data_IF_683391158984
#
_entry.id   IF_683391158984
#
_cell.length_a   1.000
_cell.length_b   1.000
_cell.length_c   1.000
_cell.angle_alpha   90.00
_cell.angle_beta   90.00
_cell.angle_gamma   90.00
#
_symmetry.space_group_name_H-M   'P 1'
#
loop_
_entity.id
_entity.type
_entity.pdbx_description
1 polymer ?
#
# COMPACT_ATOMS: atom_id res chain seq x y z
N UNK A 1 -35.83 43.77 -6.88
CA UNK A 1 -34.46 43.87 -6.84
C UNK A 1 -33.48 44.58 -5.27
N UNK A 2 -33.05 43.98 -4.93
CA UNK A 2 -32.70 44.34 -3.85
C UNK A 2 -31.28 44.20 -4.01
N UNK A 3 -30.17 44.75 -3.15
CA UNK A 3 -28.84 44.75 -3.39
C UNK A 3 -28.36 44.65 -2.02
N UNK A 4 -27.24 43.67 -1.60
CA UNK A 4 -27.37 43.73 -0.59
C UNK A 4 -25.67 43.53 -0.23
N UNK A 5 -25.62 44.76 0.06
CA UNK A 5 -24.08 45.27 0.33
C UNK A 5 -23.27 44.63 1.45
N UNK A 6 -22.22 43.66 1.11
CA UNK A 6 -21.84 42.60 1.95
C UNK A 6 -20.14 43.49 1.86
N UNK A 7 -20.34 43.81 3.22
CA UNK A 7 -18.93 44.45 3.67
C UNK A 7 -17.51 43.24 4.26
N UNK A 8 -16.79 43.14 3.32
CA UNK A 8 -15.60 42.60 3.77
C UNK A 8 -14.88 43.18 4.33
N UNK A 9 -14.83 42.55 5.60
CA UNK A 9 -13.82 43.16 7.05
C UNK A 9 -12.59 42.10 6.68
N UNK A 10 -11.23 42.19 5.67
CA UNK A 10 -10.38 41.58 6.13
C UNK A 10 -9.53 42.16 7.72
N UNK A 11 -9.79 40.65 8.37
CA UNK A 11 -8.54 40.89 9.67
C UNK A 11 -7.45 40.16 8.99
N UNK A 12 -6.33 40.91 9.10
CA UNK A 12 -4.90 40.21 8.88
C UNK A 12 -4.12 39.82 10.34
N UNK A 13 -3.99 38.84 10.86
CA UNK A 13 -3.69 38.17 12.04
C UNK A 13 -2.58 37.56 11.32
N UNK A 14 -1.78 38.68 11.62
CA UNK A 14 -0.19 38.05 11.58
C UNK A 14 0.30 37.37 12.94
N UNK A 15 0.30 36.26 13.09
CA UNK A 15 0.81 35.68 14.47
C UNK A 15 2.32 35.26 14.05
N UNK A 16 2.95 36.15 14.27
CA UNK A 16 4.50 35.21 14.85
C UNK A 16 5.00 34.58 16.00
N UNK A 17 4.65 33.42 15.78
CA UNK A 17 5.60 32.56 17.04
C UNK A 17 6.99 32.20 17.05
N UNK A 18 7.67 32.87 17.36
CA UNK A 18 9.03 32.35 18.05
C UNK A 18 9.52 30.90 18.60
N UNK A 19 9.38 29.83 17.85
CA UNK A 19 9.62 28.50 18.67
C UNK A 19 11.55 28.64 18.83
N UNK A 20 11.56 28.86 20.27
CA UNK A 20 13.31 28.50 21.00
C UNK A 20 13.63 27.33 21.03
N UNK A 21 14.16 26.54 20.35
CA UNK A 21 15.09 25.01 20.39
C UNK A 21 15.84 25.19 21.31
N UNK A 22 15.33 24.42 22.84
CA UNK A 22 16.37 24.02 23.49
C UNK A 22 15.78 23.06 24.23
N UNK A 23 16.34 22.12 23.57
CA UNK A 23 16.14 20.12 24.46
C UNK A 23 18.34 19.77 23.91
N UNK A 24 18.58 20.32 25.14
CA UNK A 24 19.76 19.75 25.97
C UNK A 24 19.29 18.39 27.07
N UNK A 25 20.10 17.65 26.89
CA UNK A 25 19.39 16.24 27.91
C UNK A 25 20.08 15.06 27.87
N UNK A 26 21.00 14.67 27.95
CA UNK A 26 21.23 13.15 28.83
C UNK A 26 21.15 11.89 28.04
N UNK A 27 22.90 11.89 27.03
CA UNK A 27 23.25 10.38 27.05
C UNK A 27 23.39 9.84 28.52
N UNK A 28 22.49 8.35 28.60
CA UNK A 28 22.46 7.76 30.20
C UNK A 28 22.13 5.80 29.35
N UNK A 29 23.21 5.14 28.67
CA UNK A 29 23.64 4.22 28.99
C UNK A 29 22.97 3.00 28.06
N UNK A 30 23.39 2.46 27.12
CA UNK A 30 23.28 1.57 26.71
C UNK A 30 24.39 0.01 26.96
N UNK A 31 23.79 -0.96 27.73
CA UNK A 31 24.65 -2.01 28.18
C UNK A 31 25.25 -2.70 26.98
N UNK A 32 26.85 -2.49 26.54
CA UNK A 32 27.23 -3.22 25.36
C UNK A 32 27.32 -4.66 25.33
N UNK A 33 26.68 -5.56 25.28
CA UNK A 33 26.69 -7.14 25.00
C UNK A 33 27.63 -6.95 23.67
N UNK A 34 29.11 -7.20 23.82
CA UNK A 34 29.79 -7.44 22.81
C UNK A 34 30.02 -9.25 23.10
N UNK A 35 29.23 -9.65 21.97
CA UNK A 35 29.11 -10.53 21.06
C UNK A 35 31.09 -10.85 20.25
N UNK A 36 31.34 -12.23 21.03
CA UNK A 36 32.55 -12.12 20.06
C UNK A 36 31.96 -13.56 19.13
N UNK A 37 32.02 -13.48 17.45
CA UNK A 37 31.57 -13.95 16.37
C UNK A 37 33.06 -14.57 16.16
N UNK A 38 33.23 -15.93 16.37
CA UNK A 38 34.16 -16.65 15.52
C UNK A 38 34.32 -16.80 13.79
N UNK A 39 35.48 -16.62 13.55
CA UNK A 39 35.82 -17.08 11.73
C UNK A 39 35.46 -18.02 11.61
N UNK A 40 34.59 -18.34 10.58
CA UNK A 40 34.17 -19.62 9.98
C UNK A 40 34.76 -19.72 8.65
N UNK A 41 35.49 -20.32 8.06
CA UNK A 41 36.31 -20.37 6.80
C UNK A 41 35.45 -20.90 5.91
N UNK A 42 34.30 -20.36 5.16
CA UNK A 42 33.78 -21.14 3.65
C UNK A 42 35.19 -21.24 2.95
N UNK A 43 34.74 -22.55 2.03
CA UNK A 43 35.71 -23.12 1.25
C UNK A 43 35.12 -22.43 0.26
N UNK A 44 35.98 -21.89 -1.06
CA UNK A 44 35.67 -21.34 -2.49
C UNK A 44 35.17 -22.95 -2.98
N UNK A 45 34.24 -23.12 -3.48
CA UNK A 45 33.45 -24.11 -4.69
C UNK A 45 34.22 -23.22 -5.80
N UNK A 46 34.99 -23.51 -6.90
CA UNK A 46 35.28 -23.24 -8.37
C UNK A 46 34.12 -24.14 -8.82
N UNK A 47 32.86 -23.85 -8.98
CA UNK A 47 32.21 -24.48 -10.31
C UNK A 47 32.15 -24.01 -11.81
N UNK A 48 32.35 -24.92 -12.11
CA UNK A 48 32.44 -24.92 -13.85
C UNK A 48 30.96 -24.66 -14.22
N UNK A 49 30.88 -23.21 -15.04
CA UNK A 49 29.70 -22.62 -15.50
C UNK A 49 29.44 -23.21 -17.21
N UNK A 50 28.90 -24.44 -16.86
CA UNK A 50 28.25 -24.98 -18.24
C UNK A 50 26.99 -24.44 -18.96
N UNK A 51 27.38 -23.76 -19.79
CA UNK A 51 25.58 -22.53 -20.35
C UNK A 51 24.76 -23.64 -20.94
N UNK A 52 23.77 -23.50 -20.55
CA UNK A 52 22.71 -24.24 -20.97
C UNK A 52 22.33 -23.06 -22.04
N UNK A 53 21.61 -23.55 -23.49
CA UNK A 53 21.23 -22.50 -24.15
C UNK A 53 19.93 -22.30 -23.99
N UNK A 54 19.88 -20.85 -23.77
CA UNK A 54 18.58 -19.88 -23.79
C UNK A 54 17.57 -20.83 -24.59
N UNK A 55 16.26 -21.37 -24.15
CA UNK A 55 15.16 -21.86 -24.98
C UNK A 55 14.69 -20.28 -25.46
N UNK A 56 14.64 -20.20 -26.84
CA UNK A 56 13.77 -19.26 -27.42
C UNK A 56 12.54 -19.55 -27.66
N UNK A 57 11.55 -18.96 -26.44
CA UNK A 57 10.40 -19.25 -26.26
C UNK A 57 9.43 -18.00 -27.15
N UNK A 58 8.65 -18.28 -28.15
CA UNK A 58 7.72 -17.68 -28.59
C UNK A 58 7.33 -16.42 -27.88
N UNK A 59 7.69 -15.41 -27.61
CA UNK A 59 7.13 -14.29 -26.77
C UNK A 59 5.24 -13.91 -27.19
N UNK A 60 4.52 -15.26 -26.60
CA UNK A 60 3.37 -14.65 -26.28
C UNK A 60 2.68 -13.41 -26.33
N UNK A 61 2.18 -12.98 -26.94
CA UNK A 61 1.37 -11.25 -26.43
C UNK A 61 0.29 -11.49 -25.11
N UNK A 62 0.54 -11.44 -23.73
CA UNK A 62 -0.09 -11.30 -22.42
C UNK A 62 -1.01 -10.16 -23.02
N UNK A 63 -2.35 -11.48 -22.65
CA UNK A 63 -3.96 -10.74 -23.17
C UNK A 63 -3.98 -9.94 -21.80
N UNK A 64 -3.02 -9.49 -21.14
CA UNK A 64 -3.23 -8.53 -19.48
C UNK A 64 -3.90 -9.40 -18.67
N UNK A 65 -4.10 -11.12 -18.72
CA UNK A 65 -3.98 -12.02 -17.70
C UNK A 65 -3.21 -12.93 -17.41
N UNK A 66 -3.35 -13.58 -15.92
CA UNK A 66 -2.12 -14.10 -15.18
C UNK A 66 -2.40 -15.97 -14.98
N UNK A 67 -4.26 -16.42 -15.80
CA UNK A 67 -4.62 -17.46 -15.72
C UNK A 67 -4.56 -18.09 -14.04
N UNK A 68 -4.46 -17.16 -13.23
CA UNK A 68 -4.48 -16.88 -11.28
C UNK A 68 -6.58 -16.42 -11.19
N UNK A 69 -7.20 -16.96 -10.99
CA UNK A 69 -8.48 -16.73 -10.85
C UNK A 69 -8.88 -15.58 -10.20
N UNK A 70 -7.66 -16.23 -8.88
CA UNK A 70 -8.11 -14.68 -7.95
C UNK A 70 -7.46 -13.34 -8.44
N UNK A 71 -6.39 -13.15 -8.95
CA UNK A 71 -5.84 -11.90 -9.30
C UNK A 71 -6.75 -11.82 -11.04
N UNK A 72 -6.88 -12.41 -11.54
CA UNK A 72 -7.82 -12.12 -12.68
C UNK A 72 -9.56 -11.69 -12.41
N UNK A 73 -9.38 -11.78 -11.24
CA UNK A 73 -11.19 -11.44 -10.76
C UNK A 73 -10.79 -10.31 -10.54
N UNK A 74 -9.10 -9.36 -9.58
CA UNK A 74 -9.15 -8.08 -9.29
C UNK A 74 -9.24 -7.25 -10.58
N UNK A 75 -8.35 -7.98 -11.58
CA UNK A 75 -8.15 -7.48 -13.34
C UNK A 75 -9.34 -6.75 -13.67
N UNK A 76 -10.01 -8.07 -13.74
CA UNK A 76 -11.86 -7.63 -14.31
C UNK A 76 -12.49 -6.40 -13.65
N UNK A 77 -12.26 -6.78 -12.19
CA UNK A 77 -13.13 -5.34 -11.05
C UNK A 77 -12.60 -4.09 -11.58
N UNK A 78 -11.05 -4.59 -11.35
CA UNK A 78 -10.44 -3.19 -11.68
C UNK A 78 -10.90 -2.37 -13.11
N UNK A 79 -11.00 -2.90 -14.46
CA UNK A 79 -11.28 -2.74 -15.55
C UNK A 79 -13.15 -2.52 -15.69
N UNK A 80 -13.75 -3.23 -14.88
CA UNK A 80 -14.95 -2.85 -15.30
C UNK A 80 -15.76 -1.55 -14.62
N UNK A 81 -14.67 -1.69 -13.52
CA UNK A 81 -14.90 0.23 -12.59
C UNK A 81 -14.05 1.19 -12.87
N UNK A 82 -13.41 0.94 -13.56
CA UNK A 82 -12.41 2.07 -14.40
C UNK A 82 -13.00 3.31 -14.79
N UNK A 83 -12.33 4.89 -13.84
CA UNK A 83 -12.87 5.98 -13.97
C UNK A 83 -14.87 6.15 -13.70
N UNK A 84 -15.28 5.22 -13.03
CA UNK A 84 -16.78 5.08 -12.39
C UNK A 84 -16.76 5.71 -11.00
N UNK A 85 -17.26 6.30 -10.01
CA UNK A 85 -17.80 7.07 -8.71
C UNK A 85 -17.84 5.90 -8.10
N UNK A 86 -19.62 4.94 -8.55
CA UNK A 86 -19.63 3.49 -8.08
C UNK A 86 -18.74 2.60 -8.03
N UNK A 87 -18.10 1.39 -7.55
CA UNK A 87 -16.91 0.18 -8.00
C UNK A 87 -18.16 -0.88 -7.02
N UNK A 88 -18.82 -1.11 -7.84
CA UNK A 88 -19.47 -2.67 -7.24
C UNK A 88 -18.48 -3.92 -7.57
N UNK A 89 -17.62 -3.47 -8.56
CA UNK A 89 -16.92 -5.15 -8.95
C UNK A 89 -15.85 -4.91 -7.83
N UNK A 90 -15.29 -3.93 -7.84
CA UNK A 90 -13.92 -3.85 -6.56
C UNK A 90 -14.76 -3.84 -5.05
N UNK A 91 -15.68 -3.31 -5.09
CA UNK A 91 -16.51 -3.44 -3.38
C UNK A 91 -16.79 -5.24 -3.08
N UNK A 92 -16.81 -5.45 -4.07
CA UNK A 92 -17.34 -7.05 -4.19
C UNK A 92 -16.17 -7.74 -3.64
N UNK A 93 -14.92 -7.34 -4.09
CA UNK A 93 -13.83 -8.04 -3.59
C UNK A 93 -13.14 -7.42 -2.28
N UNK A 94 -13.55 -6.78 -2.26
CA UNK A 94 -13.00 -6.25 -0.13
C UNK A 94 -13.38 -7.28 0.80
N UNK A 95 -12.25 -7.84 1.31
CA UNK A 95 -11.78 -8.78 1.98
C UNK A 95 -11.36 -8.22 3.64
N UNK A 96 -12.42 -7.92 4.51
CA UNK A 96 -12.47 -7.54 5.98
C UNK A 96 -11.30 -8.12 6.97
N UNK A 97 -11.01 -7.69 7.89
CA UNK A 97 -10.15 -8.83 8.90
C UNK A 97 -11.04 -7.95 10.21
N UNK A 98 -10.83 -9.08 11.94
CA UNK A 98 -11.33 -8.19 12.92
C UNK A 98 -10.01 -8.19 13.37
N UNK A 99 -10.18 -6.88 13.74
CA UNK A 99 -9.05 -6.44 14.98
C UNK A 99 -9.58 -5.52 16.31
N UNK A 100 -9.32 -6.22 17.18
CA UNK A 100 -9.73 -4.97 18.39
C UNK A 100 -9.58 -3.68 18.48
N UNK A 101 -10.48 -2.88 18.64
CA UNK A 101 -10.76 -1.57 18.78
C UNK A 101 -10.00 -0.95 20.15
N UNK A 102 -9.61 0.31 20.06
CA UNK A 102 -9.56 1.38 20.76
C UNK A 102 -9.91 2.56 21.23
N UNK A 103 -10.26 2.72 22.80
CA UNK A 103 -10.76 4.39 23.07
C UNK A 103 -9.81 5.39 23.07
N UNK A 104 -8.60 4.94 22.92
CA UNK A 104 -7.28 5.89 22.56
C UNK A 104 -6.38 5.37 22.00
N UNK A 105 -6.44 5.53 20.52
CA UNK A 105 -5.66 5.29 19.58
C UNK A 105 -4.40 6.16 19.49
N UNK A 106 -3.15 5.54 19.42
CA UNK A 106 -1.91 6.53 19.60
C UNK A 106 -0.58 6.51 18.54
N UNK A 107 -0.26 7.16 17.86
CA UNK A 107 1.11 6.24 16.60
C UNK A 107 0.53 6.24 15.84
N UNK A 108 1.68 5.45 14.66
CA UNK A 108 1.33 5.33 13.16
C UNK A 108 1.09 4.09 13.48
N UNK A 109 -0.32 3.32 12.73
CA UNK A 109 -0.71 1.98 12.75
C UNK A 109 -1.77 1.65 14.08
N UNK A 110 -1.96 2.84 15.15
CA UNK A 110 -2.40 2.22 15.83
C UNK A 110 -3.91 1.75 15.43
N UNK A 111 -4.60 1.09 16.05
CA UNK A 111 -5.75 0.15 16.56
C UNK A 111 -6.83 0.68 16.18
N UNK A 112 -7.74 0.57 15.16
CA UNK A 112 -9.23 0.85 14.85
C UNK A 112 -9.67 1.63 15.99
N UNK A 113 -10.54 3.14 16.24
CA UNK A 113 -11.02 3.62 16.81
C UNK A 113 -12.45 2.71 17.30
N UNK A 114 -12.78 2.60 18.60
CA UNK A 114 -13.86 2.01 18.93
C UNK A 114 -15.11 2.63 18.94
N UNK A 115 -16.26 3.01 17.60
CA UNK A 115 -17.64 3.65 17.80
C UNK A 115 -18.08 3.57 19.28
N UNK A 116 -19.11 4.45 19.46
CA UNK A 116 -20.38 4.78 20.22
C UNK A 116 -20.85 3.56 20.16
N UNK A 117 -20.99 3.08 21.80
CA UNK A 117 -21.68 1.43 22.41
C UNK A 117 -20.08 0.00 21.93
N UNK A 118 -19.30 0.58 21.28
CA UNK A 118 -18.63 -0.54 21.64
C UNK A 118 -17.36 -0.86 22.51
N UNK A 119 -17.16 -1.99 23.18
CA UNK A 119 -15.96 -2.07 24.33
C UNK A 119 -15.17 -1.92 24.02
N UNK A 120 -13.58 -1.41 24.61
CA UNK A 120 -12.44 -1.11 24.24
C UNK A 120 -12.05 -2.92 24.39
N UNK A 121 -11.31 -2.85 23.20
CA UNK A 121 -10.63 -4.25 22.34
C UNK A 121 -12.17 -5.32 21.85
N UNK A 122 -12.77 -4.89 21.52
CA UNK A 122 -13.83 -5.55 20.67
C UNK A 122 -13.67 -5.31 19.38
N UNK A 123 -13.67 -6.67 19.14
CA UNK A 123 -13.18 -6.92 17.50
C UNK A 123 -14.45 -6.56 16.59
N UNK A 124 -13.86 -5.50 15.51
CA UNK A 124 -14.43 -4.68 14.87
C UNK A 124 -13.54 -5.04 13.55
N UNK A 125 -14.75 -5.24 12.08
CA UNK A 125 -14.51 -5.43 10.84
C UNK A 125 -13.91 -4.01 10.45
N UNK A 126 -12.89 -4.45 9.59
CA UNK A 126 -11.75 -3.14 8.97
C UNK A 126 -11.30 -3.78 7.86
N UNK A 127 -10.88 -2.54 7.61
CA UNK A 127 -9.95 -2.72 6.15
C UNK A 127 -8.51 -2.19 6.17
N UNK A 128 -7.32 -2.75 6.26
CA UNK A 128 -6.01 -1.89 6.27
C UNK A 128 -5.76 -1.29 5.13
N UNK A 129 -5.60 0.12 4.82
CA UNK A 129 -5.07 1.17 4.11
C UNK A 129 -3.95 2.26 4.94
N UNK A 130 -3.06 1.90 4.00
CA UNK A 130 -2.11 2.81 4.38
C UNK A 130 -1.84 4.13 3.70
N UNK A 131 -1.74 5.50 3.69
CA UNK A 131 -1.40 6.27 2.89
C UNK A 131 -0.05 6.99 3.98
N UNK A 132 1.16 6.39 3.82
CA UNK A 132 2.33 6.85 4.63
C UNK A 132 2.75 6.23 5.94
N UNK A 133 0.85 6.46 6.45
CA UNK A 133 0.99 5.82 8.03
C UNK A 133 -0.23 4.83 8.03
N UNK A 134 -0.07 3.74 8.24
CA UNK A 134 -1.20 2.36 8.02
C UNK A 134 -2.64 3.21 8.68
N UNK A 135 -3.88 3.01 8.36
CA UNK A 135 -5.00 3.51 8.43
C UNK A 135 -6.15 1.91 8.52
N UNK A 136 -6.92 1.97 9.63
CA UNK A 136 -7.85 1.16 9.46
C UNK A 136 -9.56 1.71 9.26
N UNK A 137 -9.83 1.04 7.81
CA UNK A 137 -11.15 1.73 7.33
C UNK A 137 -12.33 0.96 7.71
N UNK A 138 -13.45 1.16 8.26
CA UNK A 138 -14.85 0.50 8.38
C UNK A 138 -15.27 -0.33 7.14
N UNK A 139 -16.13 -0.46 7.17
CA UNK A 139 -16.92 -0.88 5.75
C UNK A 139 -17.81 0.25 5.23
N UNK A 140 -18.47 0.84 6.02
CA UNK A 140 -18.99 2.42 5.74
C UNK A 140 -18.10 3.18 5.18
N UNK A 141 -16.51 2.79 5.18
CA UNK A 141 -15.94 4.25 4.69
C UNK A 141 -15.03 3.73 3.58
N UNK A 142 -15.83 2.72 2.85
CA UNK A 142 -14.47 1.93 1.98
C UNK A 142 -14.63 2.43 0.47
N UNK A 143 -16.18 3.15 0.27
CA UNK A 143 -15.85 4.10 -0.73
C UNK A 143 -14.82 5.34 -1.65
N UNK A 144 -14.80 5.25 -0.51
CA UNK A 144 -13.09 6.50 -0.59
C UNK A 144 -11.79 5.88 -0.85
N UNK A 145 -11.62 4.75 -0.66
CA UNK A 145 -10.16 4.11 -1.28
C UNK A 145 -10.64 3.57 -2.31
N UNK A 146 -11.77 2.82 -2.62
CA UNK A 146 -12.36 2.22 -4.00
C UNK A 146 -11.96 3.16 -5.66
N UNK A 147 -12.82 4.19 -4.80
CA UNK A 147 -12.43 5.65 -5.86
C UNK A 147 -10.76 5.72 -6.49
N UNK A 148 -10.00 5.72 -5.48
CA UNK A 148 -8.83 5.64 -5.74
C UNK A 148 -8.42 4.36 -6.62
N UNK A 149 -8.43 3.61 -6.44
CA UNK A 149 -8.46 2.74 -7.16
C UNK A 149 -9.20 2.28 -8.43
N UNK A 150 -10.07 2.76 -9.02
CA UNK A 150 -11.14 3.00 -9.42
C UNK A 150 -10.33 3.96 -10.89
N UNK A 151 -9.61 5.10 -10.18
CA UNK A 151 -8.94 5.96 -11.17
C UNK A 151 -7.70 5.75 -11.36
N UNK A 152 -7.24 4.35 -10.88
CA UNK A 152 -5.86 3.39 -11.47
C UNK A 152 -5.71 2.93 -12.55
N UNK A 153 -4.52 2.57 -13.63
CA UNK A 153 -4.24 1.53 -13.96
C UNK A 153 -3.20 0.65 -13.88
N UNK A 154 -3.44 -1.03 -14.19
CA UNK A 154 -3.09 -1.96 -13.50
C UNK A 154 -1.41 -1.59 -14.64
N UNK A 155 -0.45 -0.94 -13.48
CA UNK A 155 0.86 -1.59 -13.73
C UNK A 155 1.34 -2.77 -13.85
N UNK A 156 1.42 -3.56 -12.52
CA UNK A 156 2.03 -5.11 -12.68
C UNK A 156 1.82 -5.98 -11.79
N UNK A 157 1.79 -7.00 -11.91
CA UNK A 157 1.36 -8.53 -10.65
C UNK A 157 2.43 -9.46 -10.11
N UNK A 158 2.74 -9.15 -8.93
CA UNK A 158 3.93 -9.91 -8.46
C UNK A 158 3.16 -11.09 -7.57
N UNK A 159 4.16 -12.11 -7.15
CA UNK A 159 4.10 -12.87 -6.09
C UNK A 159 4.47 -12.14 -5.09
N UNK A 160 4.69 -12.02 -3.96
CA UNK A 160 4.86 -11.74 -2.86
C UNK A 160 5.89 -11.98 -2.12
N UNK A 161 7.33 -11.63 -1.92
CA UNK A 161 8.28 -12.46 -1.31
C UNK A 161 8.32 -12.79 0.23
N UNK A 162 8.73 -13.78 0.54
CA UNK A 162 8.47 -14.51 1.83
C UNK A 162 8.95 -13.73 3.27
N UNK A 163 9.35 -13.02 3.21
CA UNK A 163 9.19 -11.72 4.10
C UNK A 163 8.64 -10.86 4.17
N UNK A 164 7.34 -10.71 2.80
CA UNK A 164 6.37 -9.61 3.31
C UNK A 164 5.41 -10.19 4.17
N UNK A 165 4.50 -9.37 4.81
CA UNK A 165 3.14 -9.68 5.45
C UNK A 165 2.56 -11.01 5.05
N UNK A 166 2.38 -10.88 3.53
CA UNK A 166 1.54 -11.58 2.86
C UNK A 166 2.11 -12.39 2.04
N UNK A 167 3.33 -12.93 2.49
CA UNK A 167 3.92 -14.14 1.79
C UNK A 167 3.11 -15.24 1.00
N UNK A 168 3.56 -15.69 -0.13
CA UNK A 168 3.43 -16.38 -0.87
C UNK A 168 1.41 -16.07 -1.64
N UNK A 169 1.51 -14.94 -1.25
CA UNK A 169 0.59 -14.43 -2.31
C UNK A 169 0.59 -13.52 -3.29
N UNK A 170 -0.31 -12.56 -3.79
CA UNK A 170 -0.20 -11.62 -4.76
C UNK A 170 -0.19 -10.34 -4.45
N UNK A 171 0.56 -9.42 -4.88
CA UNK A 171 0.55 -7.84 -4.95
C UNK A 171 0.46 -7.47 -6.46
N UNK A 172 -0.81 -6.27 -6.35
CA UNK A 172 -1.13 -5.57 -7.66
C UNK A 172 -0.38 -3.77 -7.51
N UNK A 173 0.40 -3.92 -8.59
CA UNK A 173 0.92 -2.58 -8.42
C UNK A 173 0.05 -1.67 -9.50
N UNK A 174 -0.39 -0.69 -8.83
CA UNK A 174 -1.56 0.31 -9.45
C UNK A 174 -0.75 1.81 -9.94
N UNK A 175 -0.84 2.54 -10.93
CA UNK A 175 -0.43 3.79 -11.27
C UNK A 175 -1.84 4.66 -10.86
N UNK A 176 -1.80 5.82 -10.06
CA UNK A 176 -2.52 6.46 -9.73
C UNK A 176 -2.74 7.46 -11.50
N UNK A 177 -3.75 7.81 -11.97
CA UNK A 177 -4.23 8.17 -13.12
C UNK A 177 -4.55 9.60 -13.13
N UNK A 178 -4.72 10.17 -11.94
CA UNK A 178 -5.46 11.31 -11.80
C UNK A 178 -4.34 12.56 -11.64
N UNK A 179 -4.90 13.65 -12.58
CA UNK A 179 -3.89 14.78 -12.62
C UNK A 179 -3.53 15.19 -11.57
N UNK A 180 -3.77 15.02 -10.15
CA UNK A 180 -3.30 15.88 -9.03
C UNK A 180 -2.37 14.75 -8.31
N UNK A 181 -2.16 13.18 -8.95
CA UNK A 181 -1.40 12.49 -8.60
C UNK A 181 -0.47 11.57 -9.32
N UNK A 182 -0.66 12.23 -10.26
CA UNK A 182 0.27 11.53 -11.76
C UNK A 182 1.55 10.78 -11.24
N UNK A 183 1.57 10.03 -11.68
CA UNK A 183 3.17 9.21 -11.48
C UNK A 183 3.19 8.22 -9.85
N UNK A 184 2.28 8.48 -9.54
CA UNK A 184 2.06 7.58 -7.80
C UNK A 184 1.75 6.06 -7.61
N UNK A 185 2.41 5.55 -7.38
CA UNK A 185 1.89 3.63 -6.79
C UNK A 185 1.02 3.71 -6.07
N UNK A 186 0.56 2.55 -5.62
CA UNK A 186 -0.47 2.37 -5.02
C UNK A 186 0.00 0.65 -5.24
N UNK A 187 0.00 -0.20 -3.94
CA UNK A 187 -0.11 -1.14 -3.84
C UNK A 187 -0.92 -2.36 -3.21
N UNK A 188 -1.69 -2.96 -3.76
CA UNK A 188 -3.01 -3.78 -3.64
C UNK A 188 -2.69 -5.20 -3.37
N UNK A 189 -2.73 -5.59 -1.98
CA UNK A 189 -2.55 -6.87 -1.83
C UNK A 189 -4.06 -7.88 -1.96
N UNK A 190 -3.82 -9.26 -2.40
CA UNK A 190 -4.73 -9.61 -3.12
C UNK A 190 -4.40 -11.14 -2.16
N UNK A 191 -5.14 -12.02 -1.04
CA UNK A 191 -5.34 -13.02 -0.35
C UNK A 191 -6.59 -13.87 -0.82
N UNK A 192 -6.51 -14.47 -1.14
CA UNK A 192 -7.77 -16.17 -1.46
C UNK A 192 -8.78 -15.42 -2.16
N UNK A 193 -8.61 -14.43 -3.71
CA UNK A 193 -9.59 -13.68 -4.13
C UNK A 193 -9.83 -12.76 -3.33
N UNK A 194 -9.71 -11.82 -2.33
CA UNK A 194 -10.14 -11.07 -1.76
C UNK A 194 -8.97 -9.77 -1.76
N UNK A 195 -9.31 -8.27 -2.45
CA UNK A 195 -8.18 -7.39 -1.46
C UNK A 195 -8.26 -6.95 -0.17
N UNK A 196 -7.35 -7.44 0.74
CA UNK A 196 -6.83 -7.11 1.66
C UNK A 196 -6.56 -6.02 2.53
N UNK A 197 -5.65 -5.65 1.51
CA UNK A 197 -5.11 -4.06 2.09
C UNK A 197 -4.94 -3.20 0.70
N UNK A 198 -4.42 -1.88 0.75
CA UNK A 198 -4.28 -0.55 0.08
C UNK A 198 -3.14 -0.35 0.55
N UNK A 199 -2.02 -0.31 0.36
CA UNK A 199 -1.00 0.29 0.52
C UNK A 199 -0.27 1.76 -0.32
N UNK A 200 -0.25 3.18 -0.27
CA UNK A 200 0.50 3.78 -0.79
C UNK A 200 1.52 4.47 -0.16
N UNK A 201 3.08 4.05 -1.18
CA UNK A 201 4.19 4.12 -1.22
C UNK A 201 4.61 5.87 -0.82
N UNK A 202 4.35 6.55 -0.11
CA UNK A 202 4.98 8.03 0.13
C UNK A 202 5.25 8.56 -1.33
N UNK A 203 4.52 8.82 -2.09
CA UNK A 203 4.86 9.26 -3.28
C UNK A 203 5.95 8.73 -4.65
N UNK A 204 6.46 7.12 -4.08
CA UNK A 204 7.18 6.51 -5.09
C UNK A 204 6.24 6.37 -6.24
N UNK A 205 6.94 6.41 -7.83
CA UNK A 205 6.55 6.01 -9.00
C UNK A 205 6.57 4.62 -8.84
N UNK A 206 5.76 3.66 -9.93
CA UNK A 206 5.84 2.35 -9.77
C UNK A 206 6.68 1.80 -9.93
N UNK A 207 7.66 1.60 -10.83
CA UNK A 207 9.27 1.04 -10.90
C UNK A 207 9.59 1.22 -9.48
N UNK A 208 9.58 2.44 -8.91
CA UNK A 208 10.53 2.86 -7.88
C UNK A 208 9.85 1.88 -6.11
N UNK A 209 8.65 1.72 -6.57
CA UNK A 209 7.64 0.77 -5.39
C UNK A 209 7.88 -0.59 -5.68
N UNK A 210 8.22 -1.39 -7.00
CA UNK A 210 8.64 -2.28 -6.98
C UNK A 210 10.00 -2.67 -6.42
N UNK A 211 11.12 -1.59 -6.76
CA UNK A 211 12.45 -1.78 -6.47
C UNK A 211 12.54 -1.54 -4.55
N UNK A 212 11.51 -1.01 -4.14
CA UNK A 212 11.65 -0.68 -2.60
C UNK A 212 10.96 -2.03 -1.66
N UNK A 213 10.00 -2.37 -2.34
CA UNK A 213 9.78 -3.70 -2.23
C UNK A 213 10.21 -5.08 -2.29
N UNK A 214 11.11 -5.04 -3.15
CA UNK A 214 11.78 -6.17 -3.45
C UNK A 214 10.51 -7.43 -4.10
N UNK A 215 9.80 -6.33 -5.23
CA UNK A 215 8.77 -7.83 -6.06
C UNK A 215 9.79 -8.07 -7.20
N UNK A 216 10.01 -9.29 -7.22
CA UNK A 216 10.87 -9.81 -8.04
C UNK A 216 10.30 -10.82 -9.04
N UNK A 217 9.21 -11.52 -8.86
CA UNK A 217 8.80 -12.73 -9.32
C UNK A 217 7.35 -12.24 -9.65
N UNK A 218 7.59 -11.53 -11.11
CA UNK A 218 6.13 -10.89 -12.11
C UNK A 218 5.69 -12.09 -12.53
N UNK A 219 3.94 -12.18 -12.31
CA UNK A 219 3.14 -13.10 -12.61
C UNK A 219 2.38 -12.20 -13.97
N UNK A 220 2.35 -10.76 -13.92
CA UNK A 220 2.10 -9.90 -15.04
C UNK A 220 3.34 -8.49 -14.91
N UNK A 221 4.24 -8.87 -15.78
CA UNK A 221 5.27 -7.52 -16.05
C UNK A 221 4.69 -6.23 -16.55
N UNK A 222 5.33 -5.82 -16.17
CA UNK A 222 5.05 -4.06 -16.49
C UNK A 222 4.55 -4.23 -18.22
N UNK A 223 3.82 -3.28 -18.73
CA UNK A 223 3.38 -3.38 -20.17
C UNK A 223 4.46 -2.22 -20.38
N UNK A 224 5.58 -2.36 -21.91
CA UNK A 224 6.24 -1.51 -22.01
C UNK A 224 5.69 0.29 -22.57
N UNK A 225 6.45 1.38 -22.04
CA UNK A 225 5.38 2.36 -22.43
C UNK A 225 5.17 2.85 -23.50
#
# INVERSE_FOLDING_TARGET
MKPWTLVLTVAVFALVVAVASACDGDDKGEPTVTATVAPTTTPAATGDLTATPAATGEATVSTGRTSIPEVDAFIDALIADHGKKETPALAALIGFTQIPCTTTPEGIGAPPLCELNEEEGELVEVFEYGACEGEYLRPHQIDRVLNIVAQSSLYAVYRAPLDHPFADEYVAVIADDSPERTGLAWEVEIEGGSIVSLHFSCAAPPQELVALRGLEDAVLPPESP
#
